data_IF_498673562976
#
_entry.id   IF_498673562976
#
_cell.length_a   1.000
_cell.length_b   1.000
_cell.length_c   1.000
_cell.angle_alpha   90.00
_cell.angle_beta   90.00
_cell.angle_gamma   90.00
#
_symmetry.space_group_name_H-M   'P 1'
#
loop_
_entity.id
_entity.type
_entity.pdbx_description
1 polymer ?
#
# COMPACT_ATOMS: atom_id res chain seq x y z
N UNK A 1 10.28 35.12 -15.51
CA UNK A 1 9.33 35.03 -14.21
C UNK A 1 9.70 34.07 -13.09
N UNK A 2 9.40 34.75 -12.01
CA UNK A 2 9.73 34.22 -10.91
C UNK A 2 9.22 33.18 -10.75
N UNK A 3 10.36 31.90 -10.73
CA UNK A 3 9.83 30.64 -10.22
C UNK A 3 8.94 30.37 -8.81
N UNK A 4 7.38 30.69 -8.69
CA UNK A 4 7.07 30.53 -7.35
C UNK A 4 7.12 29.32 -6.71
N UNK A 5 7.73 29.70 -5.54
CA UNK A 5 9.09 28.38 -5.16
C UNK A 5 7.43 27.76 -3.72
N UNK A 6 7.13 26.38 -3.77
CA UNK A 6 6.79 26.50 -2.59
C UNK A 6 6.98 26.64 -1.07
N UNK A 7 6.27 26.72 -0.72
CA UNK A 7 6.74 27.16 1.00
C UNK A 7 7.34 25.69 1.48
N UNK A 8 8.39 24.80 2.18
CA UNK A 8 8.44 23.93 2.98
C UNK A 8 7.76 23.20 3.86
N UNK A 9 6.89 24.10 4.32
CA UNK A 9 5.84 23.69 5.67
C UNK A 9 4.67 23.11 4.96
N UNK A 10 4.29 23.64 3.46
CA UNK A 10 3.63 22.62 2.88
C UNK A 10 4.03 21.50 2.25
N UNK A 11 5.42 21.18 2.04
CA UNK A 11 5.73 20.11 1.62
C UNK A 11 6.01 19.04 2.89
N UNK A 12 6.13 19.65 4.00
CA UNK A 12 6.01 18.92 5.15
C UNK A 12 4.83 18.23 5.66
N UNK A 13 4.13 19.05 5.41
CA UNK A 13 2.70 19.14 5.79
C UNK A 13 1.94 17.91 4.72
N UNK A 14 2.47 17.92 3.35
CA UNK A 14 1.99 17.12 3.02
C UNK A 14 3.07 15.42 2.83
N UNK A 15 4.30 15.77 3.47
CA UNK A 15 5.24 14.42 3.69
C UNK A 15 4.13 14.10 5.06
N UNK A 16 3.91 14.46 5.92
CA UNK A 16 3.01 13.82 7.03
C UNK A 16 1.72 13.22 6.53
N UNK A 17 1.03 13.88 5.92
CA UNK A 17 -0.11 12.79 5.30
C UNK A 17 0.50 11.74 4.88
N UNK A 18 1.24 11.78 3.87
CA UNK A 18 1.61 10.63 3.08
C UNK A 18 2.09 9.68 3.91
N UNK A 19 2.67 10.07 4.82
CA UNK A 19 3.48 8.84 5.89
C UNK A 19 2.01 7.85 6.25
N UNK A 20 0.79 8.42 5.91
CA UNK A 20 -0.13 7.25 5.98
C UNK A 20 -0.48 6.66 4.95
N UNK A 21 0.40 6.57 4.25
CA UNK A 21 0.63 5.24 3.16
C UNK A 21 0.30 4.12 3.99
N UNK A 22 0.04 2.91 3.20
CA UNK A 22 0.45 1.43 3.46
C UNK A 22 1.84 1.38 3.19
N UNK A 23 2.23 0.41 4.33
CA UNK A 23 3.82 -0.25 3.58
C UNK A 23 3.41 -1.86 4.39
N UNK A 24 4.53 -2.89 3.56
CA UNK A 24 4.59 -4.32 4.31
C UNK A 24 4.86 -4.33 5.68
N UNK A 25 4.43 -4.74 6.44
CA UNK A 25 4.16 -4.76 7.71
C UNK A 25 4.47 -3.35 8.41
N UNK A 26 3.91 -2.09 7.60
CA UNK A 26 3.93 -0.64 8.64
C UNK A 26 5.76 -0.54 8.77
N UNK A 27 6.47 -1.19 8.10
CA UNK A 27 7.80 -0.46 8.19
C UNK A 27 8.42 0.84 7.49
N UNK A 28 7.53 1.43 6.62
CA UNK A 28 8.00 2.33 6.20
C UNK A 28 9.26 2.86 5.21
N UNK A 29 9.32 2.11 4.67
CA UNK A 29 10.77 2.50 4.16
C UNK A 29 10.87 3.17 3.21
N UNK A 30 10.43 4.78 3.61
CA UNK A 30 10.97 5.67 2.54
C UNK A 30 11.74 7.14 3.87
N UNK A 31 13.03 7.57 2.33
CA UNK A 31 13.19 8.77 3.12
C UNK A 31 13.28 9.63 2.04
N UNK A 32 12.71 11.11 2.74
CA UNK A 32 12.36 11.92 1.87
C UNK A 32 13.71 13.11 1.74
N UNK A 33 14.09 13.87 1.02
CA UNK A 33 15.31 14.65 0.91
C UNK A 33 15.02 15.97 0.40
N UNK A 34 14.37 17.00 0.53
CA UNK A 34 15.22 18.39 0.01
C UNK A 34 16.51 18.67 -0.84
N UNK A 35 16.50 18.99 -1.43
CA UNK A 35 18.27 19.11 -1.65
C UNK A 35 18.29 20.81 -2.97
N UNK A 36 17.93 21.78 -2.46
CA UNK A 36 17.38 22.90 -2.97
C UNK A 36 18.84 23.64 -3.71
N UNK A 37 19.49 22.49 -5.07
CA UNK A 37 20.76 22.44 -5.45
C UNK A 37 20.99 21.58 -5.86
N UNK A 38 20.64 20.78 -6.43
CA UNK A 38 20.80 19.14 -7.24
C UNK A 38 20.59 19.16 -8.78
N UNK A 39 19.72 19.83 -8.97
CA UNK A 39 19.56 20.22 -10.78
C UNK A 39 18.22 19.60 -10.97
N UNK A 40 17.44 18.30 -10.28
CA UNK A 40 17.05 17.37 -10.47
C UNK A 40 15.69 17.19 -9.77
N UNK A 41 15.35 18.17 -9.03
CA UNK A 41 14.15 18.30 -8.46
C UNK A 41 14.48 19.51 -7.10
N UNK A 42 13.65 19.33 -6.62
CA UNK A 42 13.24 20.55 -4.79
C UNK A 42 13.20 19.47 -3.99
N UNK A 43 12.73 18.44 -4.27
CA UNK A 43 12.19 17.17 -3.33
C UNK A 43 12.74 15.55 -3.88
N UNK A 44 13.09 14.74 -3.16
CA UNK A 44 13.44 13.79 -3.36
C UNK A 44 13.15 12.64 -2.76
N UNK A 45 12.84 11.40 -3.13
CA UNK A 45 12.34 10.49 -2.55
C UNK A 45 13.38 8.96 -3.13
N UNK A 46 13.79 8.26 -1.73
CA UNK A 46 14.75 7.19 -1.65
C UNK A 46 13.96 5.93 -0.77
N UNK A 47 14.23 4.85 -1.35
CA UNK A 47 14.38 3.68 -0.32
C UNK A 47 15.57 3.82 0.80
N UNK A 48 15.03 3.90 1.60
CA UNK A 48 15.48 3.15 3.48
C UNK A 48 15.99 2.03 3.13
N UNK A 49 16.83 1.14 2.65
CA UNK A 49 17.21 -0.35 3.24
C UNK A 49 17.04 -0.57 4.47
N UNK A 50 17.29 0.08 5.19
CA UNK A 50 17.73 -0.69 6.63
C UNK A 50 16.07 -0.62 7.24
N UNK A 51 15.10 -0.65 6.53
CA UNK A 51 13.54 -0.95 6.67
C UNK A 51 12.78 -2.08 5.72
N UNK A 52 13.94 -2.29 4.96
CA UNK A 52 13.57 -3.58 3.95
C UNK A 52 13.18 -5.26 4.91
N UNK A 53 12.36 -5.97 4.31
CA UNK A 53 12.42 -6.87 5.64
C UNK A 53 13.27 -8.24 5.03
N UNK A 54 14.33 -8.70 5.55
CA UNK A 54 15.10 -9.26 4.24
C UNK A 54 14.71 -10.54 3.96
N UNK A 55 13.84 -11.22 4.89
CA UNK A 55 13.40 -12.61 4.37
C UNK A 55 12.24 -12.77 4.05
N UNK A 56 11.14 -11.90 4.27
CA UNK A 56 9.93 -11.72 3.49
C UNK A 56 10.00 -11.19 2.45
N UNK A 57 11.26 -10.10 2.10
CA UNK A 57 11.39 -9.13 0.68
C UNK A 57 12.34 -8.67 0.19
N UNK A 58 12.97 -9.95 0.15
CA UNK A 58 14.66 -10.18 -0.44
C UNK A 58 14.95 -9.22 -1.64
N UNK A 59 14.23 -9.03 -2.23
CA UNK A 59 14.48 -8.05 -3.54
C UNK A 59 14.03 -6.85 -3.33
N UNK A 60 13.32 -6.30 -1.81
CA UNK A 60 13.22 -4.99 -1.69
C UNK A 60 11.89 -4.95 -2.75
N UNK A 61 11.47 -5.55 -3.12
CA UNK A 61 10.44 -5.08 -4.29
C UNK A 61 8.65 -4.46 -3.59
N UNK A 62 8.27 -5.05 -2.54
CA UNK A 62 7.11 -4.45 -1.73
C UNK A 62 7.55 -3.09 -1.01
N UNK A 63 8.99 -3.38 -0.40
CA UNK A 63 9.67 -1.52 -0.17
C UNK A 63 9.28 -0.49 -0.46
N UNK A 64 9.67 -1.14 -2.42
CA UNK A 64 9.68 0.15 -3.67
C UNK A 64 8.14 0.32 -4.15
N UNK A 65 7.12 -0.72 -3.54
CA UNK A 65 5.69 -0.56 -4.15
C UNK A 65 5.37 0.15 -2.68
N UNK A 66 5.50 -0.27 -1.65
CA UNK A 66 5.47 1.16 -0.41
C UNK A 66 6.04 2.47 -0.47
N UNK A 67 7.21 2.57 -1.05
CA UNK A 67 7.22 3.94 -1.81
C UNK A 67 6.45 4.86 -2.42
N UNK A 68 5.86 3.65 -3.37
CA UNK A 68 5.53 4.01 -4.62
C UNK A 68 3.74 4.76 -4.14
N UNK A 69 3.55 4.11 -3.24
CA UNK A 69 2.32 4.35 -2.20
C UNK A 69 2.27 5.52 -1.93
N UNK A 70 3.31 5.83 -0.91
CA UNK A 70 3.84 6.88 -0.06
C UNK A 70 3.84 8.04 -1.08
N UNK A 71 4.54 8.05 -2.47
CA UNK A 71 4.48 9.11 -3.47
C UNK A 71 3.44 9.16 -3.90
N UNK A 72 2.05 8.86 -4.38
CA UNK A 72 1.10 8.84 -4.48
C UNK A 72 -0.05 9.80 -3.75
N UNK A 73 0.33 9.45 -2.23
CA UNK A 73 -0.12 10.03 -0.55
C UNK A 73 0.13 11.31 -1.18
N UNK A 74 1.33 11.90 -1.28
CA UNK A 74 1.91 12.82 -1.18
C UNK A 74 1.80 13.88 -2.60
N UNK A 75 1.41 13.15 -3.62
CA UNK A 75 0.74 14.17 -4.63
C UNK A 75 -0.37 14.54 -4.47
N UNK A 76 -1.19 13.29 -3.80
CA UNK A 76 -2.85 13.81 -3.75
C UNK A 76 -2.92 14.52 -2.51
N UNK A 77 -1.55 15.16 -1.50
CA UNK A 77 -2.22 15.70 -0.74
C UNK A 77 -1.70 17.52 -1.07
N UNK A 78 -0.17 16.85 -1.75
CA UNK A 78 -0.01 18.10 -2.40
C UNK A 78 -1.28 18.82 -3.85
N UNK A 79 -1.71 18.28 -3.85
CA UNK A 79 -2.93 17.97 -4.58
C UNK A 79 -4.42 19.21 -3.81
N UNK A 80 -4.53 18.78 -3.05
CA UNK A 80 -5.45 19.67 -1.81
C UNK A 80 -4.73 20.84 -1.67
N UNK A 81 -3.53 20.95 -1.21
CA UNK A 81 -2.87 22.32 -0.60
C UNK A 81 -2.32 23.30 -1.99
N UNK A 82 -2.98 22.97 -3.37
CA UNK A 82 -2.86 23.82 -4.63
C UNK A 82 -1.77 23.59 -5.69
N UNK A 83 -0.75 22.63 -4.96
CA UNK A 83 0.28 21.92 -5.99
C UNK A 83 0.28 21.12 -6.90
N UNK A 84 0.56 20.81 -7.75
CA UNK A 84 0.98 20.29 -8.70
C UNK A 84 2.27 19.42 -8.58
N UNK A 85 2.74 17.85 -8.07
CA UNK A 85 4.40 17.62 -7.99
C UNK A 85 4.34 16.48 -9.21
N UNK A 86 5.37 17.13 -10.07
CA UNK A 86 5.55 16.80 -11.45
C UNK A 86 7.13 15.51 -11.03
N UNK A 87 6.72 14.37 -11.17
CA UNK A 87 7.67 12.78 -10.72
C UNK A 87 8.18 12.96 -11.63
N UNK A 88 9.59 12.80 -11.99
CA UNK A 88 10.91 11.94 -12.56
C UNK A 88 11.05 10.74 -11.38
N UNK A 89 10.35 9.60 -12.08
CA UNK A 89 11.00 8.36 -11.72
C UNK A 89 12.12 7.55 -11.93
N UNK A 90 12.88 7.39 -10.83
CA UNK A 90 14.27 6.44 -10.78
C UNK A 90 14.59 7.82 -11.94
N UNK A 91 15.49 8.69 -11.53
CA UNK A 91 15.99 9.85 -12.39
C UNK A 91 17.31 9.47 -12.48
N UNK A 92 18.76 8.97 -11.30
CA UNK A 92 19.08 8.36 -11.49
C UNK A 92 19.96 7.07 -11.66
N UNK A 93 20.37 6.40 -12.62
CA UNK A 93 20.49 4.77 -13.37
C UNK A 93 21.49 4.24 -12.29
N UNK A 94 22.67 5.15 -11.88
CA UNK A 94 23.51 4.32 -11.36
C UNK A 94 23.33 4.19 -9.45
N UNK A 95 22.02 4.82 -9.14
CA UNK A 95 21.14 4.85 -7.74
C UNK A 95 20.06 4.21 -8.09
N UNK A 96 19.30 3.01 -7.86
CA UNK A 96 18.43 2.49 -8.07
C UNK A 96 17.45 2.49 -7.02
N UNK A 97 17.96 3.18 -5.33
CA UNK A 97 17.36 3.57 -4.29
C UNK A 97 16.89 4.94 -4.62
N UNK A 98 17.21 6.03 -4.97
CA UNK A 98 16.74 7.42 -5.82
C UNK A 98 15.36 6.53 -6.57
N UNK A 99 14.38 6.79 -6.12
CA UNK A 99 13.12 6.29 -6.57
C UNK A 99 12.41 7.57 -7.08
N UNK A 100 12.58 8.63 -6.81
CA UNK A 100 11.84 9.92 -7.27
C UNK A 100 12.33 10.86 -6.67
N UNK A 101 12.48 11.78 -8.32
CA UNK A 101 12.69 13.60 -7.57
C UNK A 101 11.43 14.36 -8.80
N UNK A 102 11.36 15.10 -7.55
CA UNK A 102 10.05 15.86 -7.66
C UNK A 102 10.26 17.46 -7.80
N UNK A 103 9.37 18.24 -8.62
CA UNK A 103 9.63 19.61 -8.98
C UNK A 103 8.24 20.05 -9.11
N UNK A 104 7.84 21.15 -8.26
CA UNK A 104 6.01 21.48 -7.88
C UNK A 104 6.00 22.93 -8.90
N UNK A 105 5.00 22.42 -9.67
CA UNK A 105 3.76 24.22 -10.03
C UNK A 105 2.69 24.03 -9.40
N UNK A 106 2.65 25.68 -9.22
CA UNK A 106 1.31 26.17 -9.01
C UNK A 106 -0.04 25.65 -9.62
N UNK A 107 -1.09 25.35 -8.72
CA UNK A 107 -2.30 24.74 -9.47
C UNK A 107 -3.40 26.16 -9.59
N UNK A 108 -3.91 26.18 -10.53
CA UNK A 108 -4.73 27.65 -10.39
C UNK A 108 -6.06 27.19 -9.80
N UNK A 109 -6.46 26.09 -9.31
CA UNK A 109 -7.92 25.69 -8.98
C UNK A 109 -7.49 23.89 -7.81
N UNK A 110 -8.07 24.22 -7.16
CA UNK A 110 -8.61 22.51 -6.01
C UNK A 110 -9.56 22.34 -6.26
N UNK A 111 -9.95 21.63 -6.59
CA UNK A 111 -10.84 20.75 -7.15
C UNK A 111 -11.21 19.99 -5.65
N UNK A 112 -13.03 20.02 -5.43
CA UNK A 112 -13.76 19.06 -4.32
C UNK A 112 -13.16 17.72 -4.32
N UNK A 113 -12.59 17.15 -5.46
CA UNK A 113 -12.02 15.41 -5.47
C UNK A 113 -10.71 15.27 -4.95
N UNK A 114 -9.61 16.57 -5.25
CA UNK A 114 -8.13 16.91 -4.25
C UNK A 114 -8.33 16.76 -2.77
N UNK A 115 -9.73 17.30 -2.20
CA UNK A 115 -9.70 17.56 -1.34
C UNK A 115 -10.40 16.05 -0.65
N UNK A 116 -11.41 15.71 -1.19
CA UNK A 116 -11.80 14.05 -0.53
C UNK A 116 -11.11 13.10 -0.84
N UNK A 117 -10.02 13.22 -1.69
CA UNK A 117 -8.99 11.77 -1.63
C UNK A 117 -8.08 12.58 -0.56
N UNK A 118 -7.68 13.46 -0.64
CA UNK A 118 -6.81 13.84 0.78
C UNK A 118 -7.59 13.00 2.32
N UNK A 119 -8.78 13.70 2.31
CA UNK A 119 -8.97 13.18 3.87
C UNK A 119 -9.24 11.49 3.46
N UNK A 120 -9.33 11.05 2.61
CA UNK A 120 -9.52 9.84 2.75
C UNK A 120 -8.16 8.81 3.08
N UNK A 121 -7.56 9.93 2.76
CA UNK A 121 -6.10 9.12 3.14
C UNK A 121 -5.64 8.66 4.98
N UNK A 122 -6.60 9.98 5.12
CA UNK A 122 -6.83 9.93 6.99
C UNK A 122 -7.79 8.92 7.18
N UNK A 123 -8.71 8.25 6.34
CA UNK A 123 -10.02 7.22 7.09
C UNK A 123 -9.26 6.16 6.70
N UNK A 124 -8.70 5.87 5.54
CA UNK A 124 -8.12 4.20 4.70
C UNK A 124 -7.26 3.69 5.69
N UNK A 125 -7.85 2.18 5.95
CA UNK A 125 -7.01 1.27 6.94
C UNK A 125 -7.21 0.14 6.27
N UNK A 126 -6.41 -1.11 6.56
CA UNK A 126 -6.04 -2.10 6.16
C UNK A 126 -6.71 -2.90 7.11
N UNK A 127 -8.02 -3.85 6.30
CA UNK A 127 -9.27 -4.40 7.76
C UNK A 127 -8.86 -5.91 7.12
N UNK A 128 -8.40 -6.38 8.06
CA UNK A 128 -8.42 -8.02 7.98
C UNK A 128 -8.93 -8.99 8.51
N UNK A 129 -10.73 -8.94 8.47
CA UNK A 129 -11.66 -9.35 9.10
C UNK A 129 -12.20 -9.35 7.55
N UNK A 130 -13.40 -10.58 7.88
CA UNK A 130 -14.18 -10.87 6.79
C UNK A 130 -15.12 -9.57 5.99
N UNK A 131 -15.15 -9.41 4.60
CA UNK A 131 -15.88 -8.81 4.35
C UNK A 131 -17.25 -9.35 3.46
N UNK A 132 -18.17 -8.44 3.76
CA UNK A 132 -19.25 -8.81 2.56
C UNK A 132 -18.95 -8.14 1.66
N UNK A 133 -19.95 -8.67 0.55
CA UNK A 133 -19.53 -8.38 -1.01
C UNK A 133 -19.98 -6.81 -1.38
N UNK A 134 -19.35 -5.91 -2.08
CA UNK A 134 -19.30 -4.74 -2.82
C UNK A 134 -20.96 -4.73 -3.33
N UNK A 135 -21.23 -3.43 -2.95
CA UNK A 135 -22.75 -3.19 -3.70
C UNK A 135 -22.64 -2.47 -5.39
N UNK A 136 -22.97 -3.07 -6.22
CA UNK A 136 -22.65 -2.20 -7.36
C UNK A 136 -21.46 -2.53 -7.90
N UNK A 137 -20.89 -3.11 -7.69
CA UNK A 137 -19.39 -3.52 -8.34
C UNK A 137 -19.07 -3.46 -9.18
N UNK A 138 -19.95 -3.14 -10.74
CA UNK A 138 -20.03 -3.00 -11.94
C UNK A 138 -19.37 -1.81 -12.47
N UNK A 139 -20.45 -0.84 -11.45
CA UNK A 139 -20.13 0.66 -11.46
C UNK A 139 -18.59 0.83 -11.04
N UNK A 140 -18.64 0.43 -9.11
CA UNK A 140 -17.24 1.10 -9.23
C UNK A 140 -15.76 0.15 -9.61
N UNK A 141 -16.05 -0.90 -10.49
CA UNK A 141 -14.90 -1.34 -11.53
C UNK A 141 -14.80 -0.53 -12.20
N UNK A 142 -15.98 -0.10 -12.76
CA UNK A 142 -15.55 1.08 -14.44
C UNK A 142 -15.14 2.58 -13.72
N UNK A 143 -15.55 2.80 -12.83
CA UNK A 143 -15.30 3.73 -12.05
C UNK A 143 -13.57 3.94 -11.95
N UNK A 144 -13.16 2.95 -11.30
CA UNK A 144 -11.57 3.05 -11.15
C UNK A 144 -11.02 2.74 -12.75
N UNK A 145 -11.29 1.89 -13.53
CA UNK A 145 -10.76 1.62 -14.62
C UNK A 145 -10.98 3.12 -15.64
N UNK A 146 -11.68 3.97 -15.49
CA UNK A 146 -11.46 5.12 -15.66
C UNK A 146 -10.70 6.32 -14.76
N UNK A 147 -10.78 5.89 -14.09
CA UNK A 147 -9.96 6.89 -13.31
C UNK A 147 -8.20 6.74 -13.29
N UNK A 148 -7.57 5.38 -13.49
CA UNK A 148 -6.54 4.58 -13.95
C UNK A 148 -6.18 5.37 -15.08
N UNK A 149 -5.33 6.29 -15.44
CA UNK A 149 -4.80 6.99 -16.64
C UNK A 149 -3.72 5.98 -16.84
N UNK A 150 -2.75 5.60 -16.13
CA UNK A 150 -1.30 5.05 -16.18
C UNK A 150 -1.78 3.40 -16.57
N UNK A 151 -1.28 3.34 -17.95
CA UNK A 151 -1.11 1.76 -18.52
C UNK A 151 0.06 0.75 -17.98
N UNK A 152 1.04 1.91 -17.07
CA UNK A 152 2.29 1.12 -16.78
C UNK A 152 1.92 -0.26 -16.03
N UNK A 153 0.95 -0.51 -15.49
CA UNK A 153 0.14 -1.46 -14.43
C UNK A 153 -0.80 -1.33 -14.52
N UNK A 154 -1.44 -2.77 -14.72
CA UNK A 154 -2.56 -3.36 -14.99
C UNK A 154 -3.46 -3.80 -13.74
N UNK A 155 -4.72 -3.49 -13.85
CA UNK A 155 -5.63 -3.44 -12.73
C UNK A 155 -6.34 -4.83 -13.20
N UNK A 156 -6.53 -5.80 -12.69
CA UNK A 156 -7.12 -7.38 -13.40
C UNK A 156 -8.71 -7.24 -11.89
N UNK A 157 -9.96 -7.56 -12.20
CA UNK A 157 -10.70 -7.80 -11.13
C UNK A 157 -10.56 -9.30 -11.33
N UNK A 158 -10.39 -10.47 -10.17
CA UNK A 158 -10.39 -11.59 -10.17
C UNK A 158 -11.82 -12.17 -10.34
N UNK A 159 -12.11 -12.76 -11.08
CA UNK A 159 -13.35 -13.93 -11.17
C UNK A 159 -13.69 -14.87 -9.61
N UNK A 160 -14.85 -14.23 -9.49
CA UNK A 160 -15.07 -15.04 -7.72
C UNK A 160 -14.82 -16.54 -8.24
N UNK A 161 -14.77 -17.48 -9.57
CA UNK A 161 -14.58 -18.34 -9.61
C UNK A 161 -13.08 -19.39 -9.61
N UNK A 162 -12.26 -18.25 -9.53
CA UNK A 162 -10.86 -18.31 -9.46
C UNK A 162 -10.09 -18.28 -7.66
N UNK A 163 -11.58 -17.90 -6.85
CA UNK A 163 -11.06 -17.49 -5.27
C UNK A 163 -10.52 -18.93 -4.68
N UNK A 164 -10.66 -20.12 -5.14
CA UNK A 164 -10.03 -20.94 -4.52
C UNK A 164 -8.68 -21.54 -5.03
N UNK A 165 -8.47 -21.32 -6.02
CA UNK A 165 -7.04 -21.37 -6.61
C UNK A 165 -6.47 -20.05 -5.91
N UNK A 166 -6.23 -18.91 -5.60
CA UNK A 166 -5.89 -18.02 -4.86
C UNK A 166 -6.01 -18.71 -3.44
N UNK A 167 -7.00 -19.24 -2.70
CA UNK A 167 -6.79 -20.00 -1.57
C UNK A 167 -5.86 -20.80 -1.52
N UNK A 168 -5.84 -21.70 -2.43
CA UNK A 168 -4.88 -22.60 -2.90
C UNK A 168 -2.93 -22.06 -2.53
N UNK A 169 -3.06 -21.26 -3.41
CA UNK A 169 -1.74 -20.06 -3.63
C UNK A 169 -1.35 -19.95 -2.17
N UNK A 170 -2.57 -19.29 -1.35
CA UNK A 170 -2.52 -18.43 0.55
C UNK A 170 -1.67 -19.37 0.78
N UNK A 171 -2.48 -20.64 1.43
CA UNK A 171 -1.92 -21.63 1.74
C UNK A 171 -0.43 -22.17 1.71
N UNK A 172 -0.23 -22.66 0.49
CA UNK A 172 1.08 -23.01 -0.44
C UNK A 172 2.18 -22.10 0.14
N UNK A 173 2.10 -21.09 0.15
CA UNK A 173 2.63 -20.08 0.84
C UNK A 173 3.08 -19.66 2.49
N UNK A 174 1.99 -20.22 2.99
CA UNK A 174 2.12 -20.68 4.62
C UNK A 174 2.65 -21.63 4.82
N UNK A 175 2.52 -22.90 3.89
CA UNK A 175 3.09 -24.31 4.40
C UNK A 175 4.45 -23.99 3.97
N UNK A 176 5.23 -23.60 3.15
CA UNK A 176 6.61 -23.43 2.82
C UNK A 176 7.33 -22.55 3.86
N UNK A 177 6.01 -21.68 4.26
CA UNK A 177 6.94 -20.98 5.25
C UNK A 177 7.20 -21.56 6.90
N UNK A 178 6.29 -22.92 7.03
CA UNK A 178 6.13 -23.00 8.35
C UNK A 178 7.67 -23.76 9.37
N UNK A 179 8.93 -23.89 7.84
CA UNK A 179 9.97 -24.19 8.82
C UNK A 179 10.75 -23.06 8.52
N UNK A 180 10.02 -21.91 7.95
CA UNK A 180 11.60 -20.74 7.97
C UNK A 180 10.89 -20.24 9.36
N UNK A 181 12.44 -20.20 9.91
CA UNK A 181 12.47 -19.50 11.56
C UNK A 181 13.01 -18.22 11.34
N UNK A 182 13.61 -17.41 10.35
CA UNK A 182 13.86 -15.97 9.92
C UNK A 182 12.69 -15.60 9.32
N UNK A 183 11.82 -15.87 8.67
CA UNK A 183 10.35 -15.50 8.31
C UNK A 183 9.43 -15.31 9.29
N UNK A 184 9.39 -16.25 10.19
CA UNK A 184 8.58 -16.33 11.62
C UNK A 184 8.93 -15.43 12.57
N UNK A 185 10.62 -15.04 12.95
CA UNK A 185 10.80 -14.20 13.98
C UNK A 185 10.89 -12.79 13.11
N UNK A 186 10.81 -12.48 11.78
CA UNK A 186 10.69 -11.43 11.02
C UNK A 186 9.08 -10.71 11.22
N UNK A 187 7.91 -11.71 11.20
CA UNK A 187 6.80 -11.78 11.68
C UNK A 187 6.49 -11.44 12.73
N UNK A 188 7.03 -11.92 13.78
CA UNK A 188 6.98 -11.89 15.25
C UNK A 188 7.34 -10.26 15.32
N UNK A 189 8.38 -9.88 15.10
CA UNK A 189 8.57 -8.74 15.33
C UNK A 189 7.95 -7.68 15.03
N UNK A 190 7.81 -7.65 13.28
CA UNK A 190 6.82 -6.98 12.83
C UNK A 190 5.44 -6.79 13.82
N UNK A 191 5.00 -7.65 14.48
CA UNK A 191 3.89 -7.63 15.28
C UNK A 191 3.92 -7.36 16.50
N UNK A 192 4.94 -7.17 16.85
CA UNK A 192 5.26 -6.79 18.81
C UNK A 192 4.72 -5.81 19.26
N UNK A 193 4.23 -6.17 20.29
CA UNK A 193 3.37 -4.80 21.50
C UNK A 193 4.34 -3.62 21.44
N UNK A 194 5.79 -3.79 21.37
CA UNK A 194 6.40 -2.96 21.82
C UNK A 194 7.35 -1.94 20.96
N UNK A 195 6.53 -1.91 19.72
CA UNK A 195 7.54 -1.23 18.24
C UNK A 195 6.19 0.47 18.50
N UNK A 196 6.94 1.19 18.40
CA UNK A 196 6.65 2.95 18.86
C UNK A 196 6.99 3.09 17.67
N UNK A 197 5.79 3.67 16.89
CA UNK A 197 5.72 4.20 15.11
C UNK A 197 6.08 3.36 14.17
N UNK A 198 5.92 1.96 14.41
CA UNK A 198 5.60 1.24 13.23
C UNK A 198 4.93 -0.22 13.03
N UNK A 199 5.61 -0.88 12.85
CA UNK A 199 4.97 -2.49 12.89
C UNK A 199 3.11 -2.39 12.80
N UNK A 200 2.53 -3.45 12.78
CA UNK A 200 1.37 -4.10 12.98
C UNK A 200 0.89 -4.37 14.48
N UNK A 201 0.00 -2.83 14.94
CA UNK A 201 -0.16 -2.85 16.46
C UNK A 201 -1.12 -4.04 16.38
N UNK A 202 -1.39 -4.99 17.84
CA UNK A 202 -2.78 -6.12 18.08
C UNK A 202 -3.74 -5.68 17.56
N UNK A 203 -4.27 -3.87 17.64
CA UNK A 203 -5.32 -3.63 17.64
C UNK A 203 -6.14 -4.00 16.11
N UNK A 204 -5.07 -4.24 14.85
CA UNK A 204 -4.82 -4.11 13.51
C UNK A 204 -4.92 -5.75 13.37
N UNK A 205 -4.56 -6.43 14.68
CA UNK A 205 -4.54 -8.07 14.14
C UNK A 205 -5.67 -8.59 14.46
N UNK A 206 -6.36 -10.30 13.80
CA UNK A 206 -7.60 -11.02 14.21
C UNK A 206 -6.79 -11.65 14.94
N UNK A 207 -8.36 -12.62 16.21
CA UNK A 207 -8.19 -13.59 16.63
C UNK A 207 -8.57 -14.93 15.30
N UNK A 208 -8.00 -16.16 15.70
CA UNK A 208 -8.14 -17.60 14.75
C UNK A 208 -9.23 -17.43 14.41
N UNK A 209 -10.34 -17.72 14.87
CA UNK A 209 -11.54 -17.85 14.61
C UNK A 209 -11.91 -16.58 13.71
N UNK A 210 -11.71 -15.35 13.26
CA UNK A 210 -11.54 -14.33 12.33
C UNK A 210 -10.83 -14.89 11.51
N UNK A 211 -9.41 -15.13 11.27
CA UNK A 211 -8.54 -16.12 10.65
C UNK A 211 -9.08 -16.98 9.86
N UNK A 212 -9.90 -17.76 9.86
CA UNK A 212 -10.34 -18.84 9.37
C UNK A 212 -11.78 -18.58 8.86
N UNK A 213 -12.48 -17.32 8.84
CA UNK A 213 -13.32 -17.07 8.13
C UNK A 213 -12.72 -16.11 6.48
N UNK A 214 -11.29 -16.25 6.74
CA UNK A 214 -10.80 -15.50 5.56
C UNK A 214 -9.60 -16.53 4.84
N UNK A 215 -10.22 -16.73 3.73
CA UNK A 215 -9.16 -18.28 2.63
C UNK A 215 -7.83 -17.24 2.06
N UNK A 216 -8.30 -15.72 1.79
CA UNK A 216 -7.15 -14.95 1.34
C UNK A 216 -6.82 -14.13 2.22
N UNK A 217 -5.72 -14.62 2.74
CA UNK A 217 -5.03 -13.56 3.70
C UNK A 217 -3.71 -13.91 4.22
N UNK A 218 -2.79 -13.39 4.70
CA UNK A 218 -1.64 -13.83 5.24
C UNK A 218 -1.67 -14.13 6.72
N UNK A 219 -1.30 -15.40 7.30
CA UNK A 219 -1.43 -16.02 8.45
C UNK A 219 -0.27 -14.69 9.30
N UNK A 220 -1.27 -14.00 10.52
CA UNK A 220 -0.33 -12.97 11.37
C UNK A 220 -0.73 -13.85 13.02
N UNK A 221 0.36 -13.51 13.25
CA UNK A 221 0.22 -13.82 14.95
C UNK A 221 -0.99 -13.42 15.21
N UNK A 222 -1.99 -14.15 16.03
CA UNK A 222 -3.76 -14.20 16.18
C UNK A 222 -3.12 -13.54 18.04
N UNK A 223 -4.55 -12.56 17.99
CA UNK A 223 -4.95 -12.11 19.03
C UNK A 223 -5.91 -13.06 20.08
N UNK A 224 -5.71 -12.87 21.09
CA UNK A 224 -6.83 -13.72 22.13
C UNK A 224 -7.70 -12.69 22.55
N UNK A 225 -9.10 -12.70 21.46
CA UNK A 225 -9.95 -12.22 22.25
C UNK A 225 -10.97 -12.83 22.62
N UNK A 226 -11.99 -12.92 23.86
CA UNK A 226 -12.91 -13.41 24.77
C UNK A 226 -14.10 -13.94 22.85
N UNK A 227 -14.32 -12.34 22.18
CA UNK A 227 -15.59 -12.40 21.40
C UNK A 227 -15.29 -11.78 19.97
N UNK A 228 -15.52 -12.78 18.94
CA UNK A 228 -14.76 -12.62 17.52
C UNK A 228 -15.53 -11.36 17.16
N UNK A 229 -14.93 -10.09 16.38
CA UNK A 229 -15.66 -9.21 16.12
C UNK A 229 -16.88 -9.65 14.79
N UNK A 230 -18.37 -8.71 15.12
CA UNK A 230 -19.14 -8.85 14.24
C UNK A 230 -18.99 -9.14 12.55
N UNK A 231 -19.24 -10.35 11.85
CA UNK A 231 -19.08 -9.84 10.51
C UNK A 231 -19.58 -11.37 9.85
N UNK A 232 -19.55 -11.18 8.41
CA UNK A 232 -20.05 -12.26 8.02
C UNK A 232 -19.39 -13.89 8.06
N UNK A 233 -19.79 -15.32 8.07
CA UNK A 233 -19.58 -16.19 7.96
C UNK A 233 -18.30 -16.34 7.68
N UNK A 234 -18.42 -16.61 5.86
CA UNK A 234 -16.91 -16.32 5.12
C UNK A 234 -16.80 -14.87 4.55
N UNK A 235 -15.72 -14.60 3.54
CA UNK A 235 -15.06 -13.64 3.20
C UNK A 235 -16.01 -13.42 2.05
N UNK A 236 -16.56 -12.57 1.67
CA UNK A 236 -17.01 -11.90 0.11
C UNK A 236 -16.56 -11.13 -0.58
N UNK A 237 -15.52 -10.56 -0.25
CA UNK A 237 -14.49 -9.88 -0.99
C UNK A 237 -14.16 -9.90 -2.63
N UNK A 238 -14.65 -8.50 -3.38
CA UNK A 238 -13.61 -8.97 -4.58
C UNK A 238 -12.18 -8.51 -4.47
N UNK A 239 -11.56 -9.68 -5.40
CA UNK A 239 -10.27 -9.72 -5.32
C UNK A 239 -9.51 -8.87 -6.80
N UNK A 240 -9.30 -7.92 -6.09
CA UNK A 240 -8.16 -7.34 -7.75
C UNK A 240 -6.58 -7.68 -7.70
N UNK A 241 -6.04 -7.75 -9.16
CA UNK A 241 -4.79 -7.60 -8.89
C UNK A 241 -4.08 -6.57 -9.31
N UNK A 242 -2.48 -6.42 -9.28
CA UNK A 242 -1.89 -5.40 -9.50
C UNK A 242 -0.59 -6.24 -10.51
N UNK A 243 -0.25 -6.28 -11.75
CA UNK A 243 0.12 -6.51 -12.45
C UNK A 243 1.58 -5.47 -13.02
N UNK A 244 2.46 -5.62 -13.33
CA UNK A 244 3.62 -4.99 -13.82
C UNK A 244 3.70 -5.68 -15.24
N UNK A 245 4.94 -5.07 -16.33
CA UNK A 245 5.46 -5.66 -17.49
C UNK A 245 7.15 -6.24 -17.00
N UNK A 246 7.10 -6.30 -15.87
CA UNK A 246 8.43 -6.88 -15.20
C UNK A 246 8.51 -5.71 -14.10
N UNK A 247 9.98 -6.57 -13.01
CA UNK A 247 10.39 -6.47 -11.95
C UNK A 247 11.60 -5.45 -11.49
N UNK A 248 11.22 -4.39 -12.58
CA UNK A 248 12.08 -3.06 -11.99
C UNK A 248 11.97 -1.89 -11.14
N UNK A 249 12.58 -0.82 -10.32
CA UNK A 249 12.10 -0.39 -9.68
C UNK A 249 11.28 0.58 -10.13
N UNK A 250 11.30 1.13 -11.26
CA UNK A 250 10.37 2.05 -12.22
C UNK A 250 8.75 1.51 -12.34
N UNK A 251 8.63 0.32 -12.55
CA UNK A 251 7.35 -0.54 -12.20
C UNK A 251 6.59 -0.81 -11.23
N UNK A 252 8.02 -1.14 -10.43
CA UNK A 252 7.63 -1.51 -8.80
C UNK A 252 6.44 -0.39 -8.29
N UNK A 253 7.89 0.73 -8.49
CA UNK A 253 6.88 2.42 -8.34
C UNK A 253 5.97 2.37 -8.40
N UNK A 254 5.69 2.36 -9.44
CA UNK A 254 4.53 2.82 -10.48
C UNK A 254 3.62 1.96 -9.68
N UNK A 255 3.41 0.75 -9.58
CA UNK A 255 2.61 -0.52 -8.45
C UNK A 255 2.49 0.16 -7.82
N UNK A 256 2.82 0.57 -6.85
CA UNK A 256 2.79 1.38 -5.58
C UNK A 256 1.96 2.89 -5.89
N UNK A 257 2.39 3.52 -6.79
CA UNK A 257 0.67 4.39 -7.12
C UNK A 257 -0.49 4.27 -7.42
N UNK A 258 -0.01 3.25 -8.02
CA UNK A 258 -1.44 2.46 -8.66
C UNK A 258 -2.07 2.13 -7.38
N UNK A 259 -1.31 1.23 -6.77
CA UNK A 259 -2.23 0.70 -5.16
C UNK A 259 -2.79 1.54 -4.59
N UNK A 260 -1.46 3.00 -4.43
CA UNK A 260 -2.28 4.42 -3.55
C UNK A 260 -3.81 4.44 -3.97
N UNK A 261 -3.90 4.88 -5.45
CA UNK A 261 -4.79 5.39 -6.08
C UNK A 261 -6.34 4.34 -5.65
N UNK A 262 -6.25 2.86 -5.76
CA UNK A 262 -7.19 2.29 -5.71
C UNK A 262 -7.69 1.87 -4.39
N UNK A 263 -6.66 1.95 -3.29
CA UNK A 263 -7.07 1.86 -1.91
C UNK A 263 -7.92 3.51 -2.02
N UNK A 264 -7.26 4.54 -2.10
CA UNK A 264 -8.55 6.06 -1.76
C UNK A 264 -9.64 6.11 -2.73
N UNK A 265 -9.90 5.48 -3.96
CA UNK A 265 -10.62 5.67 -4.28
C UNK A 265 -12.10 4.48 -3.94
N UNK A 266 -11.41 3.23 -3.56
CA UNK A 266 -11.97 2.43 -2.81
C UNK A 266 -12.62 2.86 -1.03
N UNK A 267 -11.63 3.40 -0.40
CA UNK A 267 -11.88 4.31 0.86
C UNK A 267 -13.31 5.63 0.37
N UNK A 268 -13.05 6.20 -0.59
CA UNK A 268 -14.11 7.72 -1.18
C UNK A 268 -15.71 6.83 -1.32
N UNK A 269 -15.50 5.42 -2.44
CA UNK A 269 -16.67 4.53 -2.50
C UNK A 269 -17.13 3.80 -1.04
N UNK A 270 -16.65 4.21 0.54
CA UNK A 270 -17.30 3.44 1.15
C UNK A 270 -16.51 1.97 1.63
N UNK A 271 -15.82 1.48 0.59
CA UNK A 271 -14.89 0.16 0.80
C UNK A 271 -14.64 0.04 1.40
N UNK A 272 -14.27 -1.00 2.42
CA UNK A 272 -12.93 -1.66 2.85
C UNK A 272 -12.14 -2.57 2.43
N UNK A 273 -10.66 -2.64 2.67
CA UNK A 273 -9.63 -2.73 1.74
C UNK A 273 -8.47 -3.48 2.76
N UNK A 274 -8.10 -4.75 2.11
CA UNK A 274 -6.90 -5.39 2.46
C UNK A 274 -5.89 -5.47 1.63
N UNK A 275 -4.51 -5.19 1.30
CA UNK A 275 -3.38 -4.91 0.84
C UNK A 275 -3.23 -6.89 1.08
N UNK A 276 -2.72 -7.74 0.16
CA UNK A 276 -2.30 -8.89 0.49
C UNK A 276 -0.67 -9.27 -1.05
N UNK A 277 0.24 -9.72 -0.73
CA UNK A 277 1.47 -9.85 -1.20
C UNK A 277 2.10 -11.33 -0.68
N UNK A 278 1.86 -11.87 0.34
CA UNK A 278 2.49 -13.42 0.75
C UNK A 278 2.47 -14.75 -0.03
N UNK A 279 1.85 -14.20 -0.78
CA UNK A 279 1.26 -15.20 -2.48
C UNK A 279 2.16 -14.74 -3.87
N UNK A 280 3.02 -13.89 -3.46
CA UNK A 280 3.55 -13.31 -4.39
C UNK A 280 5.18 -13.03 -3.85
N UNK A 281 5.39 -13.77 -2.57
CA UNK A 281 6.73 -13.40 -1.78
C UNK A 281 8.00 -14.64 -2.44
N UNK A 282 7.37 -15.97 -2.43
CA UNK A 282 7.60 -17.14 -2.85
C UNK A 282 7.78 -17.40 -4.55
N UNK A 283 8.58 -17.96 -5.52
CA UNK A 283 8.16 -18.02 -6.58
C UNK A 283 6.98 -18.99 -6.90
N UNK A 284 7.19 -19.89 -6.22
CA UNK A 284 6.18 -20.65 -6.62
C UNK A 284 4.67 -20.75 -6.47
N UNK A 285 4.23 -20.40 -5.71
CA UNK A 285 3.09 -19.57 -5.16
C UNK A 285 2.70 -18.41 -5.69
N UNK A 286 3.63 -17.52 -6.15
CA UNK A 286 3.96 -16.51 -7.20
C UNK A 286 3.38 -17.04 -8.88
N UNK A 287 3.68 -18.12 -8.98
CA UNK A 287 3.24 -18.47 -10.13
C UNK A 287 1.70 -19.01 -10.52
N UNK A 288 1.55 -19.63 -9.38
CA UNK A 288 -0.15 -20.26 -9.00
C UNK A 288 -0.81 -18.45 -10.04
N UNK A 289 -0.37 -17.72 -8.52
CA UNK A 289 -1.46 -16.79 -8.94
C UNK A 289 -1.19 -16.07 -10.44
N UNK A 290 -0.27 -15.99 -11.03
CA UNK A 290 0.55 -15.56 -12.22
C UNK A 290 -0.63 -16.29 -13.09
N UNK A 291 -0.54 -17.60 -13.20
CA UNK A 291 -1.34 -18.33 -13.84
C UNK A 291 -2.53 -18.05 -13.97
N UNK A 292 -3.14 -18.37 -12.47
CA UNK A 292 -4.59 -17.68 -12.54
C UNK A 292 -5.02 -16.35 -12.78
N UNK A 293 -4.03 -15.44 -13.14
CA UNK A 293 -4.97 -13.74 -13.36
C UNK A 293 -4.10 -13.66 -15.09
N UNK A 294 -3.58 -14.88 -15.28
CA UNK A 294 -3.02 -14.54 -17.12
C UNK A 294 -1.72 -13.67 -16.69
N UNK A 295 -1.18 -13.47 -15.88
CA UNK A 295 0.05 -12.21 -15.81
C UNK A 295 1.16 -12.72 -15.39
N UNK A 296 2.23 -12.44 -16.06
CA UNK A 296 3.84 -12.81 -15.78
C UNK A 296 4.67 -12.30 -14.43
N UNK A 297 3.55 -11.10 -14.08
CA UNK A 297 4.60 -10.02 -12.91
C UNK A 297 3.76 -9.93 -12.04
N UNK A 298 2.46 -10.35 -11.53
CA UNK A 298 1.59 -10.24 -10.29
C UNK A 298 2.48 -9.23 -9.15
N UNK A 299 2.19 -8.19 -8.85
CA UNK A 299 3.05 -7.38 -7.73
C UNK A 299 2.65 -7.56 -6.29
N UNK A 300 0.90 -6.95 -6.77
CA UNK A 300 -0.49 -6.90 -5.06
C UNK A 300 -2.09 -7.58 -5.63
N UNK A 301 -2.23 -7.98 -4.49
CA UNK A 301 -3.82 -8.72 -4.63
C UNK A 301 -4.36 -7.58 -3.67
N UNK A 302 -5.91 -7.20 -3.84
CA UNK A 302 -6.30 -6.38 -2.86
C UNK A 302 -7.64 -6.97 -2.99
N UNK A 303 -8.20 -7.21 -1.95
CA UNK A 303 -9.39 -7.78 -1.14
C UNK A 303 -10.32 -6.07 -0.93
N UNK A 304 -11.67 -6.46 -1.47
CA UNK A 304 -12.21 -4.90 -1.86
C UNK A 304 -13.79 -5.62 -1.17
N UNK A 305 -14.15 -5.09 0.00
CA UNK A 305 -15.91 -5.24 -0.48
C UNK A 305 -16.35 -4.25 1.52
N UNK A 306 -17.43 -4.25 1.92
CA UNK A 306 -18.31 -4.05 2.88
C UNK A 306 -17.45 -4.41 4.58
N UNK A 307 -16.87 -3.55 5.15
CA UNK A 307 -16.97 -4.05 6.67
C UNK A 307 -18.21 -3.82 7.18
N UNK A 308 -18.25 -4.59 8.11
CA UNK A 308 -19.49 -4.53 8.77
C UNK A 308 -19.74 -2.57 9.71
N UNK A 309 -20.69 -2.22 9.27
CA UNK A 309 -21.30 -1.05 10.16
C UNK A 309 -21.41 -1.10 11.50
N UNK A 310 -21.48 -2.29 12.02
CA UNK A 310 -21.58 -1.84 13.62
C UNK A 310 -20.17 -2.77 14.18
N UNK A 311 -19.43 -1.89 14.61
CA UNK A 311 -18.50 -2.23 15.22
C UNK A 311 -17.07 -0.96 15.76
N UNK A 312 -16.54 -1.13 16.18
CA UNK A 312 -15.73 -0.21 16.76
C UNK A 312 -14.44 -0.49 15.83
N UNK A 313 -14.68 1.06 14.86
CA UNK A 313 -13.03 1.22 14.39
C UNK A 313 -12.07 1.21 15.38
N UNK A 314 -11.08 0.26 14.68
CA UNK A 314 -9.61 0.37 15.65
C UNK A 314 -8.91 1.69 15.27
N UNK A 315 -8.19 1.89 16.43
CA UNK A 315 -7.17 2.78 16.39
C UNK A 315 -6.28 3.16 15.28
N UNK A 316 -6.00 3.99 14.50
CA UNK A 316 -5.38 4.46 13.43
C UNK A 316 -3.61 3.83 13.77
N UNK A 317 -3.25 2.97 12.54
CA UNK A 317 -1.81 2.16 12.87
C UNK A 317 -0.97 3.22 13.45
N UNK A 318 0.06 2.91 13.72
CA UNK A 318 1.12 4.05 14.28
C UNK A 318 1.86 4.54 12.82
N UNK A 319 2.26 6.23 12.59
CA UNK A 319 3.36 6.12 11.64
C UNK A 319 4.64 6.69 12.63
N UNK A 320 5.37 6.76 12.11
CA UNK A 320 7.14 7.66 11.74
C UNK A 320 6.98 8.67 12.12
N UNK A 321 7.27 9.99 12.96
CA UNK A 321 7.93 10.91 13.18
C UNK A 321 8.42 11.17 11.77
N UNK A 322 7.82 13.21 11.62
CA UNK A 322 8.65 13.29 10.04
C UNK A 322 9.94 13.61 10.28
N UNK A 323 10.49 13.71 11.22
CA UNK A 323 12.19 14.10 11.69
C UNK A 323 12.84 12.62 11.45
N UNK A 324 11.58 11.46 11.14
CA UNK A 324 12.42 10.05 11.07
C UNK A 324 12.48 9.91 9.75
N UNK A 325 11.72 10.57 8.96
CA UNK A 325 11.18 10.32 7.62
C UNK A 325 11.81 11.31 6.29
N UNK A 326 11.94 12.60 7.04
CA UNK A 326 12.49 13.99 5.85
C UNK A 326 13.38 14.72 6.26
N UNK A 327 14.40 14.74 5.89
CA UNK A 327 15.98 15.64 5.89
C UNK A 327 16.40 16.88 4.82
N UNK A 328 16.38 18.04 5.26
CA UNK A 328 17.17 19.14 4.70
C UNK A 328 18.42 18.73 4.51
N UNK A 329 19.02 18.85 3.11
CA UNK A 329 20.22 19.08 2.54
C UNK A 329 20.50 20.84 2.46
N UNK A 330 21.51 21.60 3.18
CA UNK A 330 21.93 22.52 2.23
C UNK A 330 23.42 22.48 1.91
#
# INVERSE_FOLDING_TARGET
>A
MPKTMVHIDVVQTAIQLACRAPSLHNTQPWRWIVDPGSGSGDLHLYLDRSRCVNRTDDRGREAIISCGAALDHFRVAMASAGWMARVERVPDPDNPDHLAAITFLPRSVVVVGDRRRADAILQRRTDRLPFESPPNWSQFARMLNSVISDRAVILDVIDDAMRPRLAEASALSDALRIYDSAYQNELDWWTASFTLGEGIPRSALVSAGESDRVDIGRTFPVVSERTPRPGPQEDRAKVLALSTARDTPKHLLRCGELLSEVLLEATLAGMATCTITHMLELTASREVVGATIGRAHPQALIRVGLAPTFGRVPPPTPRRSLADVFEIRG
#
